data_IF_960615488165
#
_entry.id   IF_960615488165
#
_cell.length_a   1.000
_cell.length_b   1.000
_cell.length_c   1.000
_cell.angle_alpha   90.00
_cell.angle_beta   90.00
_cell.angle_gamma   90.00
#
_symmetry.space_group_name_H-M   'P 1'
#
loop_
_entity.id
_entity.type
_entity.pdbx_description
1 polymer ?
#
# COMPACT_ATOMS: atom_id res chain seq x y z
N UNK A 1 -1.36 -20.80 6.42
CA UNK A 1 -0.34 -20.81 6.89
C UNK A 1 0.29 -20.50 7.84
N UNK A 2 1.14 -21.50 8.06
CA UNK A 2 1.95 -21.76 9.08
C UNK A 2 3.04 -20.83 9.26
N UNK A 3 3.60 -20.20 10.55
CA UNK A 3 4.53 -19.02 11.17
C UNK A 3 5.03 -19.65 11.99
N UNK A 4 6.05 -19.41 12.55
CA UNK A 4 6.76 -19.23 14.18
C UNK A 4 6.31 -17.97 14.30
N UNK A 5 5.86 -18.41 15.89
CA UNK A 5 5.24 -17.05 16.85
C UNK A 5 6.61 -16.71 17.20
N UNK A 6 6.79 -15.28 16.60
CA UNK A 6 7.41 -14.36 17.63
C UNK A 6 6.60 -13.38 19.14
N UNK A 7 6.81 -13.94 19.81
CA UNK A 7 6.17 -13.50 21.27
C UNK A 7 6.52 -12.30 21.90
N UNK A 8 7.10 -11.38 21.20
CA UNK A 8 7.69 -10.21 21.89
C UNK A 8 6.89 -9.24 20.41
N UNK A 9 6.17 -9.40 19.71
CA UNK A 9 5.28 -8.60 18.70
C UNK A 9 6.32 -7.73 17.60
N UNK A 10 5.35 -6.49 17.39
CA UNK A 10 5.62 -6.10 16.39
C UNK A 10 6.76 -4.76 17.28
N UNK A 11 8.08 -4.13 16.33
CA UNK A 11 8.77 -2.92 16.77
C UNK A 11 7.40 -1.77 17.20
N UNK A 12 6.86 -1.56 16.47
CA UNK A 12 5.97 -0.73 16.55
C UNK A 12 4.86 -0.73 17.53
N UNK A 13 4.29 -1.86 18.74
CA UNK A 13 3.88 -1.87 19.24
C UNK A 13 4.62 -1.82 20.34
N UNK A 14 6.36 -1.69 20.74
CA UNK A 14 6.95 -1.15 21.67
C UNK A 14 7.09 0.65 21.71
N UNK A 15 7.03 0.63 20.01
CA UNK A 15 7.42 2.34 20.29
C UNK A 15 6.17 3.16 20.73
N UNK A 16 5.13 2.38 20.35
CA UNK A 16 3.52 2.84 20.97
C UNK A 16 3.51 2.57 22.38
N UNK A 17 3.78 1.65 22.93
CA UNK A 17 4.03 1.59 24.06
C UNK A 17 4.70 2.93 25.19
N UNK A 18 6.24 2.78 24.63
CA UNK A 18 7.03 3.66 25.02
C UNK A 18 6.60 5.51 25.00
N UNK A 19 6.15 5.97 23.48
CA UNK A 19 5.31 7.09 24.08
C UNK A 19 4.28 7.28 24.80
N UNK A 20 3.79 6.23 25.38
CA UNK A 20 3.09 6.30 26.64
C UNK A 20 3.14 6.09 27.87
N UNK A 21 4.50 5.50 27.87
CA UNK A 21 4.24 5.37 29.28
C UNK A 21 6.38 6.15 30.02
N UNK A 22 7.12 6.70 28.42
CA UNK A 22 8.13 7.21 28.76
C UNK A 22 7.46 8.80 27.87
N UNK A 23 8.51 10.09 28.76
CA UNK A 23 8.60 11.34 27.33
C UNK A 23 10.15 10.97 26.80
N UNK A 24 9.47 10.80 25.10
CA UNK A 24 9.92 10.39 24.52
C UNK A 24 10.53 11.94 23.42
N UNK A 25 10.37 12.77 24.00
CA UNK A 25 10.12 14.35 23.32
C UNK A 25 11.69 14.08 22.37
N UNK A 26 12.74 13.60 23.20
CA UNK A 26 13.98 13.67 22.69
C UNK A 26 14.14 12.33 21.91
N UNK A 27 13.69 11.65 21.48
CA UNK A 27 14.03 10.64 21.35
C UNK A 27 13.43 9.29 21.56
N UNK A 28 12.74 8.01 21.03
CA UNK A 28 11.98 6.84 21.43
C UNK A 28 13.06 5.79 21.66
N UNK A 29 14.24 5.75 21.26
CA UNK A 29 15.33 4.87 20.88
C UNK A 29 16.43 5.36 20.92
N UNK A 30 17.62 4.64 21.94
CA UNK A 30 19.45 5.52 21.71
C UNK A 30 19.32 4.85 20.20
N UNK A 31 21.00 5.13 19.69
CA UNK A 31 21.28 4.65 18.48
C UNK A 31 21.88 3.52 18.48
N UNK A 32 22.36 2.53 19.94
CA UNK A 32 22.45 1.58 19.91
C UNK A 32 21.27 0.63 19.84
N UNK A 33 20.34 0.92 20.11
CA UNK A 33 19.18 0.20 20.00
C UNK A 33 18.49 0.06 18.50
N UNK A 34 19.02 1.20 18.17
CA UNK A 34 18.26 1.26 16.47
C UNK A 34 19.63 0.53 15.67
N UNK A 35 20.51 0.52 15.95
CA UNK A 35 22.10 -0.05 15.30
C UNK A 35 21.31 -1.50 15.35
N UNK A 36 21.22 -1.74 16.55
CA UNK A 36 21.29 -3.57 16.94
C UNK A 36 19.78 -4.13 15.73
N UNK A 37 19.06 -3.61 16.02
CA UNK A 37 17.42 -3.67 15.54
C UNK A 37 17.94 -3.71 14.09
N UNK A 38 18.05 -2.50 13.38
CA UNK A 38 18.09 -2.03 11.70
C UNK A 38 19.32 -3.26 11.00
N UNK A 39 20.62 -3.65 12.04
CA UNK A 39 21.39 -4.87 11.38
C UNK A 39 20.81 -5.92 11.18
N UNK A 40 19.86 -6.31 11.51
CA UNK A 40 19.26 -7.57 11.60
C UNK A 40 18.21 -7.71 10.47
N UNK A 41 17.65 -6.19 10.59
CA UNK A 41 17.02 -6.12 9.41
C UNK A 41 17.75 -6.18 8.08
N UNK A 42 18.64 -5.56 8.32
CA UNK A 42 19.37 -4.94 6.59
C UNK A 42 20.12 -6.54 6.07
N UNK A 43 20.59 -7.22 7.22
CA UNK A 43 20.82 -8.99 7.38
C UNK A 43 19.81 -9.35 6.33
N UNK A 44 18.01 -9.69 6.82
CA UNK A 44 16.84 -9.74 6.13
C UNK A 44 16.73 -9.48 5.17
N UNK A 45 17.07 -7.91 4.30
CA UNK A 45 17.09 -7.33 3.12
C UNK A 45 18.08 -7.89 1.79
N UNK A 46 19.16 -7.84 2.76
CA UNK A 46 20.58 -8.48 2.34
C UNK A 46 19.99 -9.95 1.21
N UNK A 47 19.75 -11.05 2.19
CA UNK A 47 19.56 -12.06 1.86
C UNK A 47 18.11 -12.10 0.57
N UNK A 48 17.48 -11.30 0.86
CA UNK A 48 15.80 -10.89 0.17
C UNK A 48 16.57 -10.65 -1.59
N UNK A 49 17.40 -9.34 -1.27
CA UNK A 49 17.73 -8.70 -2.81
C UNK A 49 18.46 -9.91 -3.60
N UNK A 50 19.47 -10.63 -2.65
CA UNK A 50 20.59 -11.53 -3.07
C UNK A 50 19.58 -12.65 -3.96
N UNK A 51 18.68 -13.30 -3.89
CA UNK A 51 17.57 -14.19 -3.95
C UNK A 51 16.83 -13.31 -5.26
N UNK A 52 17.24 -11.69 -5.73
CA UNK A 52 15.74 -11.54 -6.41
C UNK A 52 14.59 -10.90 -5.98
N UNK A 53 14.25 -11.26 -4.65
CA UNK A 53 12.96 -10.49 -4.11
C UNK A 53 13.11 -9.32 -3.88
N UNK A 54 11.73 -8.63 -4.01
CA UNK A 54 11.25 -7.45 -2.75
C UNK A 54 10.25 -7.58 -2.16
N UNK A 55 11.28 -6.74 -0.41
CA UNK A 55 9.97 -6.62 0.59
C UNK A 55 8.70 -6.50 -0.08
N UNK A 56 9.13 -4.76 0.05
CA UNK A 56 7.69 -3.78 -0.38
C UNK A 56 6.80 -3.09 0.65
N UNK A 57 6.96 -3.63 1.82
CA UNK A 57 6.28 -2.79 3.24
C UNK A 57 7.01 -2.91 3.85
N UNK A 58 8.30 -2.41 4.26
CA UNK A 58 9.22 -1.97 5.34
C UNK A 58 9.07 -1.37 6.20
N UNK A 59 8.93 -1.55 7.55
CA UNK A 59 8.00 -0.47 8.68
C UNK A 59 8.09 -0.98 9.79
N UNK A 60 8.16 -0.16 10.79
CA UNK A 60 8.42 -0.96 12.30
C UNK A 60 7.30 -1.77 12.22
N UNK A 61 6.03 -1.84 11.95
CA UNK A 61 4.92 -2.68 12.13
C UNK A 61 5.20 -4.05 11.94
N UNK A 62 6.06 -3.77 10.62
CA UNK A 62 6.63 -5.38 10.02
C UNK A 62 7.92 -5.91 10.59
N UNK A 63 8.49 -5.32 11.56
CA UNK A 63 9.92 -6.22 12.36
C UNK A 63 8.78 -6.75 13.48
N UNK A 64 9.42 -7.86 13.89
CA UNK A 64 8.93 -8.83 15.02
C UNK A 64 9.99 -9.10 15.62
N UNK A 65 9.68 -9.37 16.78
CA UNK A 65 10.74 -9.71 17.91
C UNK A 65 10.40 -10.96 18.72
N UNK A 66 11.33 -11.73 18.84
CA UNK A 66 11.25 -12.93 19.41
C UNK A 66 11.43 -12.83 21.02
N UNK A 67 11.14 -13.25 22.07
CA UNK A 67 11.33 -13.60 23.57
C UNK A 67 12.62 -13.81 23.74
N UNK A 68 13.71 -14.45 23.01
CA UNK A 68 15.00 -14.47 22.73
C UNK A 68 15.72 -12.93 22.33
N UNK A 69 15.21 -12.52 21.95
CA UNK A 69 15.98 -11.10 21.55
C UNK A 69 15.76 -11.30 20.01
N UNK A 70 15.41 -12.09 19.41
CA UNK A 70 15.44 -12.23 17.70
C UNK A 70 14.75 -11.08 16.99
N UNK A 71 15.07 -10.82 15.92
CA UNK A 71 14.78 -9.88 15.08
C UNK A 71 14.56 -10.14 13.71
N UNK A 72 12.87 -10.39 12.98
CA UNK A 72 12.66 -10.70 12.26
C UNK A 72 11.80 -10.06 10.70
N UNK A 73 11.53 -9.86 9.90
CA UNK A 73 10.87 -9.23 8.73
C UNK A 73 9.87 -10.04 8.78
N UNK A 74 8.36 -9.07 8.66
CA UNK A 74 7.10 -10.23 8.73
C UNK A 74 6.29 -9.30 7.57
N UNK A 75 5.44 -10.13 7.34
CA UNK A 75 4.50 -9.72 6.05
C UNK A 75 4.51 -9.63 4.37
N UNK A 76 5.04 -10.83 4.31
CA UNK A 76 5.64 -10.75 2.77
C UNK A 76 4.26 -10.77 1.73
N UNK A 77 2.74 -10.68 2.50
CA UNK A 77 1.64 -10.79 1.35
C UNK A 77 1.94 -9.97 0.12
N UNK A 78 2.48 -8.90 0.13
CA UNK A 78 2.98 -7.84 -0.70
C UNK A 78 3.97 -8.19 -1.89
N UNK A 79 5.17 -9.14 -0.56
CA UNK A 79 6.19 -9.25 -1.55
C UNK A 79 6.02 -10.07 -2.74
N UNK A 80 7.57 -9.52 -4.39
CA UNK A 80 7.22 -10.38 -5.28
C UNK A 80 8.75 -10.76 -5.57
N UNK A 81 8.73 -11.92 -6.97
CA UNK A 81 10.23 -12.18 -7.50
C UNK A 81 10.16 -11.03 -8.82
N UNK A 82 11.87 -10.37 -8.53
CA UNK A 82 11.79 -9.68 -9.73
C UNK A 82 12.19 -11.16 -11.07
N UNK A 83 11.51 -10.68 -12.20
CA UNK A 83 11.76 -11.79 -12.87
C UNK A 83 13.32 -11.23 -13.96
N UNK A 84 14.31 -11.95 -13.38
CA UNK A 84 15.86 -12.31 -13.60
C UNK A 84 15.87 -13.33 -14.84
N UNK A 85 15.66 -13.02 -15.85
CA UNK A 85 15.92 -13.56 -16.80
C UNK A 85 14.82 -13.68 -18.18
N UNK A 86 15.01 -13.15 -19.06
CA UNK A 86 15.30 -13.09 -20.75
C UNK A 86 13.35 -13.22 -21.14
N UNK A 87 12.39 -13.41 -20.33
CA UNK A 87 10.83 -13.41 -20.88
C UNK A 87 10.03 -12.80 -19.81
N UNK A 88 10.44 -11.30 -21.12
CA UNK A 88 9.79 -10.09 -21.45
C UNK A 88 8.15 -10.16 -20.99
N UNK A 89 7.70 -11.11 -21.73
CA UNK A 89 6.50 -11.31 -21.62
C UNK A 89 5.77 -11.79 -20.65
N UNK A 90 6.27 -11.82 -19.52
CA UNK A 90 5.75 -11.92 -18.30
C UNK A 90 5.82 -10.36 -17.01
N UNK A 91 6.69 -9.82 -17.91
CA UNK A 91 6.41 -8.19 -17.54
C UNK A 91 5.14 -7.73 -17.52
N UNK A 92 4.19 -8.85 -16.82
CA UNK A 92 2.65 -7.96 -16.41
C UNK A 92 3.29 -6.92 -15.32
N UNK A 93 4.26 -5.80 -14.90
CA UNK A 93 4.15 -4.84 -14.41
C UNK A 93 2.85 -4.45 -13.62
N UNK A 94 3.33 -5.30 -12.20
CA UNK A 94 1.79 -4.62 -11.57
C UNK A 94 1.74 -3.68 -10.85
N UNK A 95 1.27 -2.82 -11.35
CA UNK A 95 0.52 -1.74 -11.11
C UNK A 95 -0.21 -1.70 -10.27
N UNK A 96 0.08 -2.21 -9.29
CA UNK A 96 -0.75 -2.40 -7.59
C UNK A 96 0.00 -1.17 -6.98
N UNK A 97 -0.52 -0.25 -6.66
CA UNK A 97 0.47 0.85 -5.46
C UNK A 97 -0.15 -0.30 -4.07
N UNK A 98 0.76 -0.87 -3.62
CA UNK A 98 1.00 -1.35 -2.38
C UNK A 98 2.38 -1.32 -1.38
N UNK A 99 2.02 -0.34 -0.23
CA UNK A 99 3.04 0.17 0.40
C UNK A 99 2.23 1.04 1.25
N UNK A 100 3.03 1.31 2.53
CA UNK A 100 2.21 2.57 3.13
C UNK A 100 2.70 3.93 2.82
N UNK A 101 2.11 4.91 2.33
CA UNK A 101 3.00 5.73 1.78
C UNK A 101 3.97 6.39 2.32
N UNK A 102 3.67 7.18 3.53
CA UNK A 102 4.91 7.43 4.22
C UNK A 102 6.03 6.70 4.60
N UNK A 103 6.20 5.56 3.87
CA UNK A 103 7.45 4.61 3.93
C UNK A 103 7.77 4.47 2.83
N UNK A 104 6.80 4.93 1.24
CA UNK A 104 7.24 4.35 -0.02
C UNK A 104 8.17 5.73 -0.95
N UNK A 105 9.02 5.18 -1.75
CA UNK A 105 9.92 5.51 -2.53
C UNK A 105 9.47 6.11 -3.21
N UNK A 106 9.76 7.39 -3.74
CA UNK A 106 9.62 8.28 -4.67
C UNK A 106 9.44 7.67 -6.56
N UNK A 107 10.36 6.77 -6.86
CA UNK A 107 10.11 6.35 -8.23
C UNK A 107 9.13 4.94 -7.69
N UNK A 108 8.75 4.47 -6.69
CA UNK A 108 7.63 3.57 -6.12
C UNK A 108 6.38 4.55 -6.98
N UNK A 109 6.91 5.58 -6.13
CA UNK A 109 4.94 6.27 -6.28
C UNK A 109 4.85 7.72 -7.89
N UNK A 110 6.09 7.25 -8.72
CA UNK A 110 5.87 7.72 -10.32
C UNK A 110 5.54 6.89 -11.41
N UNK A 111 5.32 5.50 -11.26
CA UNK A 111 4.40 4.64 -11.74
C UNK A 111 5.18 4.09 -13.39
N UNK A 112 6.19 5.04 -13.74
CA UNK A 112 6.54 5.26 -15.08
C UNK A 112 7.81 3.71 -15.18
N UNK A 113 8.39 3.70 -14.55
CA UNK A 113 9.53 2.16 -14.50
C UNK A 113 9.50 1.08 -13.36
N UNK A 114 9.14 -0.17 -13.42
CA UNK A 114 9.28 -0.80 -12.62
C UNK A 114 10.26 -0.89 -11.25
N UNK A 115 9.57 -0.91 -10.04
CA UNK A 115 10.60 -0.43 -9.03
C UNK A 115 11.37 -2.10 -9.04
N UNK A 116 12.93 -1.15 -8.21
CA UNK A 116 14.03 -2.36 -7.87
C UNK A 116 14.15 -2.46 -6.45
N UNK A 117 15.20 -3.19 -5.88
CA UNK A 117 15.35 -3.57 -4.51
C UNK A 117 15.93 -2.29 -3.56
N UNK A 118 15.81 -1.12 -4.34
CA UNK A 118 16.31 0.02 -3.83
C UNK A 118 15.16 0.47 -3.21
N UNK A 119 14.08 0.40 -3.47
CA UNK A 119 12.50 0.97 -3.13
C UNK A 119 12.47 0.68 -1.23
N UNK A 120 13.02 -0.95 -1.30
CA UNK A 120 13.42 -1.07 0.17
C UNK A 120 14.43 -0.57 0.94
N UNK A 121 15.07 -0.14 0.25
CA UNK A 121 16.40 1.19 0.86
C UNK A 121 15.84 2.04 1.31
N UNK A 122 14.87 2.71 0.62
CA UNK A 122 14.53 3.82 1.42
C UNK A 122 13.59 4.15 2.21
N UNK A 123 12.74 2.82 2.36
CA UNK A 123 11.49 2.11 3.58
C UNK A 123 12.51 1.82 4.50
N UNK A 124 13.33 1.30 4.61
CA UNK A 124 14.45 1.24 5.48
C UNK A 124 14.75 2.70 6.41
N UNK A 125 15.36 3.55 5.66
CA UNK A 125 16.01 5.37 5.75
C UNK A 125 14.85 5.70 6.39
N UNK A 126 13.32 5.15 6.11
CA UNK A 126 12.33 5.67 7.02
C UNK A 126 11.66 5.25 8.08
N UNK A 127 12.31 4.36 8.27
CA UNK A 127 11.76 2.76 9.41
C UNK A 127 13.08 3.65 10.24
N UNK A 128 14.10 3.56 9.72
CA UNK A 128 14.93 4.44 10.99
C UNK A 128 14.63 5.72 11.44
N UNK A 129 14.06 6.61 10.92
CA UNK A 129 13.36 7.92 10.82
C UNK A 129 12.25 7.49 12.51
N UNK A 130 11.29 6.48 12.05
CA UNK A 130 10.33 5.81 12.49
C UNK A 130 10.70 5.35 13.99
N UNK A 131 12.21 4.53 13.73
CA UNK A 131 12.42 4.02 15.34
C UNK A 131 13.30 4.89 16.19
N UNK A 132 13.61 6.60 15.85
CA UNK A 132 14.10 7.58 16.45
C UNK A 132 13.20 8.68 17.01
N UNK A 133 11.94 8.87 16.22
CA UNK A 133 10.83 9.88 16.46
C UNK A 133 9.54 9.56 16.99
N UNK A 134 9.27 7.87 16.79
CA UNK A 134 8.27 7.19 17.10
C UNK A 134 7.09 7.13 15.87
N UNK A 135 7.66 7.86 14.45
CA UNK A 135 6.38 8.02 13.64
C UNK A 135 7.13 8.68 12.02
N UNK A 136 6.94 8.23 11.16
CA UNK A 136 7.26 8.36 9.85
C UNK A 136 7.37 10.00 9.45
N UNK A 137 8.22 11.21 8.73
CA UNK A 137 8.18 12.52 9.12
C UNK A 137 7.25 12.61 8.33
N UNK A 138 6.16 12.67 7.70
CA UNK A 138 5.22 12.89 6.80
C UNK A 138 3.50 12.05 7.62
N UNK A 139 3.88 11.34 8.58
CA UNK A 139 2.71 10.44 9.12
C UNK A 139 1.16 11.37 9.75
N UNK A 140 1.12 13.30 9.95
CA UNK A 140 0.50 14.00 9.98
C UNK A 140 -0.22 14.59 8.59
N UNK A 141 -0.10 13.94 7.41
CA UNK A 141 -0.45 14.20 6.35
C UNK A 141 -1.78 13.09 6.08
N UNK A 142 -2.54 13.38 5.00
CA UNK A 142 -3.16 12.56 4.27
C UNK A 142 -2.42 11.61 3.19
N UNK A 143 -2.75 10.45 2.51
CA UNK A 143 -2.04 10.12 1.30
C UNK A 143 -1.66 10.31 0.09
N UNK A 144 -2.65 11.27 -0.14
CA UNK A 144 -1.98 11.94 -1.30
C UNK A 144 -1.29 13.34 -1.13
N UNK A 145 -1.32 13.99 0.35
CA UNK A 145 -0.53 15.20 0.19
C UNK A 145 0.78 14.52 0.99
N UNK A 146 0.81 13.19 1.28
CA UNK A 146 2.57 12.68 1.89
C UNK A 146 2.89 11.80 0.23
N UNK A 147 2.83 11.85 -0.62
CA UNK A 147 2.73 11.27 -1.96
C UNK A 147 3.65 12.78 -2.69
N UNK A 148 2.57 13.98 -2.69
CA UNK A 148 3.38 15.32 -3.47
C UNK A 148 4.83 15.74 -2.52
N UNK A 149 4.86 16.04 -1.13
CA UNK A 149 6.20 15.98 -0.34
C UNK A 149 6.87 14.94 -0.43
N UNK A 150 6.56 13.64 -0.59
CA UNK A 150 7.80 12.67 -1.20
C UNK A 150 8.54 13.10 -2.34
N UNK A 151 7.51 13.58 -3.71
CA UNK A 151 7.72 13.73 -4.66
C UNK A 151 8.69 15.09 -5.19
N UNK A 152 8.02 16.32 -4.50
CA UNK A 152 8.19 17.53 -4.80
C UNK A 152 9.22 18.05 -3.81
N UNK A 153 9.45 18.16 -2.73
CA UNK A 153 10.13 18.60 -1.85
C UNK A 153 12.12 17.44 -1.71
N UNK A 154 12.90 18.11 -1.17
CA UNK A 154 13.61 17.53 -0.96
C UNK A 154 14.04 16.37 0.35
N UNK A 155 14.67 15.16 0.05
CA UNK A 155 14.27 13.60 0.53
C UNK A 155 13.73 14.25 2.72
N UNK A 156 13.47 13.93 3.00
CA UNK A 156 13.08 13.94 4.40
C UNK A 156 14.29 13.73 5.50
N UNK A 157 14.76 13.88 6.56
CA UNK A 157 15.54 13.95 7.14
C UNK A 157 14.81 13.48 8.65
N UNK A 158 15.52 12.96 9.71
CA UNK A 158 15.15 13.10 11.22
C UNK A 158 14.28 14.47 11.85
N UNK A 159 15.03 15.29 11.48
CA UNK A 159 14.22 16.89 12.20
C UNK A 159 12.94 17.29 10.77
N UNK A 160 12.67 16.53 9.90
CA UNK A 160 11.70 16.97 9.06
C UNK A 160 10.34 17.00 9.88
N UNK A 161 10.07 16.24 11.07
CA UNK A 161 8.41 15.70 11.41
C UNK A 161 9.57 16.66 13.29
N UNK A 162 10.28 17.22 13.47
CA UNK A 162 10.33 18.15 14.70
C UNK A 162 9.87 19.08 14.83
N UNK A 163 9.12 18.87 16.29
CA UNK A 163 8.08 20.62 16.73
C UNK A 163 9.23 21.57 17.28
N UNK A 164 10.42 21.16 17.72
CA UNK A 164 11.24 22.12 17.88
C UNK A 164 12.56 21.90 17.09
N UNK A 165 13.32 23.31 17.69
CA UNK A 165 14.89 22.89 16.81
C UNK A 165 15.75 22.32 18.02
N UNK A 166 16.69 21.54 16.98
CA UNK A 166 17.83 20.82 17.89
C UNK A 166 16.87 19.40 18.71
N UNK A 167 15.79 19.35 18.66
CA UNK A 167 14.82 18.13 19.33
C UNK A 167 15.83 16.82 19.38
N UNK A 168 16.56 16.52 18.45
CA UNK A 168 16.86 14.94 17.98
C UNK A 168 18.41 15.40 17.57
N UNK A 169 19.11 16.23 18.31
CA UNK A 169 20.38 16.99 18.32
C UNK A 169 21.38 15.93 19.25
N UNK A 170 20.79 14.29 19.67
CA UNK A 170 21.68 13.63 20.52
C UNK A 170 21.66 12.66 19.74
N UNK A 171 21.37 12.52 18.27
CA UNK A 171 21.45 11.23 17.21
C UNK A 171 22.66 12.21 16.31
N UNK A 172 23.77 11.19 16.22
CA UNK A 172 24.82 11.71 16.06
C UNK A 172 24.77 11.83 14.09
N UNK A 173 26.90 11.91 13.88
CA UNK A 173 26.61 12.73 12.45
C UNK A 173 26.33 10.82 11.51
N UNK A 174 26.75 10.16 12.04
CA UNK A 174 26.86 9.12 11.32
C UNK A 174 25.54 8.42 11.58
N UNK A 175 24.55 8.23 12.55
CA UNK A 175 23.21 8.12 12.28
C UNK A 175 22.08 9.09 11.05
N UNK A 176 22.72 10.47 11.21
CA UNK A 176 22.15 10.86 9.84
C UNK A 176 22.44 10.67 8.58
N UNK A 177 24.35 10.58 8.51
CA UNK A 177 24.58 10.25 7.44
C UNK A 177 24.29 8.53 6.73
N UNK A 178 23.54 7.87 7.62
CA UNK A 178 22.77 6.62 7.04
C UNK A 178 21.92 6.96 6.40
N UNK A 179 20.67 7.23 7.14
CA UNK A 179 19.22 8.21 6.56
C UNK A 179 19.78 9.07 5.33
N UNK A 180 20.54 9.90 5.58
CA UNK A 180 20.83 10.65 3.95
C UNK A 180 21.08 9.74 2.84
N UNK A 181 21.93 8.46 3.18
CA UNK A 181 22.28 8.10 1.91
C UNK A 181 21.36 6.70 1.72
N UNK A 182 20.40 6.29 2.59
CA UNK A 182 18.74 5.59 2.42
C UNK A 182 18.02 6.68 1.74
N UNK A 183 17.88 7.69 1.79
CA UNK A 183 17.06 8.99 1.26
C UNK A 183 17.13 9.31 0.15
N UNK A 184 17.80 9.40 -0.71
CA UNK A 184 18.26 9.46 -2.37
C UNK A 184 17.17 9.63 -2.96
N UNK A 185 16.54 10.72 -3.98
CA UNK A 185 15.42 10.49 -4.71
C UNK A 185 16.01 9.43 -6.19
N UNK A 186 16.89 9.72 -6.43
CA UNK A 186 17.70 8.57 -7.60
C UNK A 186 17.63 7.58 -6.96
N UNK A 187 17.31 6.34 -7.47
CA UNK A 187 17.80 4.58 -6.32
C UNK A 187 18.85 4.22 -6.90
N UNK A 188 19.62 4.69 -8.00
CA UNK A 188 21.01 4.41 -7.99
C UNK A 188 22.17 4.75 -7.13
N UNK A 189 21.80 6.00 -6.52
CA UNK A 189 22.85 6.70 -5.63
C UNK A 189 22.22 5.40 -4.12
N UNK A 190 21.28 4.93 -4.11
CA UNK A 190 21.25 4.18 -2.69
C UNK A 190 21.88 3.47 -2.61
N UNK A 191 22.95 2.89 -1.07
CA UNK A 191 23.36 1.75 -1.14
C UNK A 191 22.84 0.85 -1.08
N UNK A 192 23.31 -0.49 -1.42
CA UNK A 192 22.56 -1.80 -1.31
C UNK A 192 22.84 -2.34 0.29
N UNK A 193 22.09 -3.12 0.56
CA UNK A 193 21.73 -3.64 2.11
C UNK A 193 23.52 -4.08 2.23
N UNK A 194 24.05 -4.66 1.50
CA UNK A 194 25.45 -5.30 1.57
C UNK A 194 26.70 -4.08 2.09
N UNK A 195 26.11 -3.52 1.08
CA UNK A 195 26.90 -2.14 1.70
C UNK A 195 26.95 -1.29 2.86
N UNK A 196 25.60 -1.21 3.05
CA UNK A 196 24.98 -0.43 4.27
C UNK A 196 25.62 -1.66 5.93
N UNK A 197 25.30 -2.72 5.61
CA UNK A 197 26.09 -3.21 6.61
C UNK A 197 27.39 -2.97 6.94
N UNK A 198 27.95 -2.16 5.94
CA UNK A 198 29.66 -2.07 6.21
C UNK A 198 29.46 -0.33 6.86
N UNK A 199 28.50 0.04 7.08
CA UNK A 199 28.44 1.78 7.76
C UNK A 199 28.91 2.08 9.06
N UNK A 200 29.52 2.51 9.42
CA UNK A 200 30.22 2.93 10.55
C UNK A 200 28.69 3.22 11.90
N UNK A 201 27.66 3.39 11.35
CA UNK A 201 26.43 3.46 12.05
C UNK A 201 26.74 1.94 13.12
N UNK A 202 26.39 1.26 12.40
CA UNK A 202 26.08 -0.70 12.74
C UNK A 202 27.52 -0.71 13.84
N UNK A 203 28.31 0.07 13.77
CA UNK A 203 29.46 -0.41 14.88
C UNK A 203 29.17 -0.35 16.39
N UNK A 204 28.18 0.26 16.55
CA UNK A 204 27.23 0.97 17.65
C UNK A 204 26.24 -0.28 17.78
N UNK A 205 25.83 -1.38 17.23
CA UNK A 205 24.96 -2.28 17.41
C UNK A 205 25.36 -3.75 18.52
N UNK A 206 24.59 -3.91 18.83
CA UNK A 206 24.86 -5.05 20.92
C UNK A 206 24.33 -6.49 19.96
N UNK A 207 24.39 -7.49 21.10
CA UNK A 207 24.40 -8.55 21.23
C UNK A 207 22.46 -8.85 21.32
N UNK A 208 22.00 -9.86 21.06
CA UNK A 208 20.40 -10.06 21.21
C UNK A 208 20.20 -9.76 22.67
N UNK A 209 21.09 -10.30 23.86
CA UNK A 209 20.54 -10.35 25.65
C UNK A 209 20.42 -8.35 25.28
N UNK A 210 21.24 -7.92 24.62
CA UNK A 210 21.28 -6.66 25.49
C UNK A 210 19.52 -6.29 24.48
N UNK A 211 19.04 -6.53 23.41
CA UNK A 211 17.34 -6.63 22.48
C UNK A 211 16.60 -7.15 23.72
N UNK A 212 16.39 -8.24 24.46
CA UNK A 212 15.88 -8.96 25.36
C UNK A 212 15.46 -7.68 26.76
N UNK A 213 16.70 -7.18 27.04
CA UNK A 213 16.41 -6.10 28.03
C UNK A 213 16.13 -5.26 27.92
N UNK A 214 16.59 -4.12 26.62
CA UNK A 214 16.25 -2.81 26.74
C UNK A 214 14.88 -2.75 26.21
N UNK A 215 14.51 -3.65 25.00
CA UNK A 215 13.08 -3.78 24.11
C UNK A 215 12.34 -4.70 24.96
N UNK A 216 12.62 -5.71 25.29
CA UNK A 216 11.25 -6.85 25.87
C UNK A 216 11.34 -6.50 26.98
N UNK A 217 12.17 -6.25 27.76
CA UNK A 217 12.10 -5.96 29.51
C UNK A 217 10.83 -4.93 29.89
N UNK A 218 10.89 -4.07 28.87
CA UNK A 218 10.44 -2.68 29.13
C UNK A 218 9.22 -2.49 27.95
N UNK A 219 8.81 -3.43 27.25
CA UNK A 219 7.66 -3.89 26.46
C UNK A 219 6.08 -3.98 26.50
N UNK A 220 5.47 -4.22 26.05
CA UNK A 220 3.96 -4.28 26.83
C UNK A 220 4.16 -6.00 27.08
N UNK A 221 3.55 -6.06 27.83
CA UNK A 221 3.12 -7.89 27.82
C UNK A 221 2.29 -8.47 26.99
N UNK A 222 2.56 -9.96 26.55
CA UNK A 222 1.50 -10.30 25.54
C UNK A 222 0.46 -10.80 25.96
N UNK A 223 -0.23 -10.68 27.51
CA UNK A 223 -1.57 -10.44 27.74
C UNK A 223 -1.79 -8.26 27.65
N UNK A 224 -1.49 -7.68 27.32
CA UNK A 224 -1.56 -6.38 27.55
C UNK A 224 -1.87 -5.91 25.46
N UNK A 225 -1.02 -6.80 24.81
CA UNK A 225 -1.35 -7.09 23.53
C UNK A 225 -2.30 -7.43 22.80
N UNK A 226 -2.85 -8.54 23.50
CA UNK A 226 -3.99 -9.50 22.83
C UNK A 226 -5.67 -9.02 23.66
N UNK A 227 -5.40 -8.68 24.86
CA UNK A 227 -6.53 -7.96 25.31
C UNK A 227 -6.76 -6.49 24.17
N UNK A 228 -5.59 -5.86 23.87
CA UNK A 228 -5.67 -4.67 23.10
C UNK A 228 -5.98 -5.09 21.27
N UNK A 229 -5.64 -6.39 21.05
CA UNK A 229 -5.99 -6.58 19.68
C UNK A 229 -7.54 -7.42 19.52
N UNK A 230 -7.88 -7.77 20.64
CA UNK A 230 -9.53 -8.09 20.97
C UNK A 230 -10.40 -7.30 21.01
N UNK A 231 -9.63 -6.11 21.79
CA UNK A 231 -10.65 -4.67 21.32
C UNK A 231 -10.51 -3.69 19.52
N UNK A 232 -9.74 -4.52 18.71
CA UNK A 232 -9.62 -3.81 17.53
C UNK A 232 -10.75 -4.05 16.97
N UNK A 233 -11.96 -3.73 16.30
CA UNK A 233 -12.93 -3.87 15.46
C UNK A 233 -11.90 -4.75 14.42
N UNK A 234 -12.69 -6.01 14.25
CA UNK A 234 -12.63 -6.84 13.14
C UNK A 234 -12.34 -5.91 11.78
N UNK A 235 -11.60 -5.67 11.30
CA UNK A 235 -11.29 -4.76 10.37
C UNK A 235 -10.36 -3.36 10.72
N UNK A 236 -9.50 -3.68 10.92
CA UNK A 236 -8.19 -2.45 11.26
C UNK A 236 -6.67 -2.72 10.50
N UNK A 237 -7.08 -4.21 10.02
CA UNK A 237 -6.00 -4.51 9.02
C UNK A 237 -6.29 -4.90 7.93
N UNK A 238 -6.00 -3.92 6.87
CA UNK A 238 -6.59 -3.80 5.72
C UNK A 238 -5.81 -3.41 4.25
N UNK A 239 -5.84 -4.08 3.27
CA UNK A 239 -4.98 -4.10 2.30
C UNK A 239 -5.54 -2.92 1.28
N UNK A 240 -4.96 -1.65 1.30
CA UNK A 240 -5.22 -0.80 0.23
C UNK A 240 -4.84 -1.42 -0.98
N UNK A 241 -5.99 -1.52 -2.02
CA UNK A 241 -5.59 -2.01 -3.28
C UNK A 241 -6.26 -0.90 -4.25
N UNK A 242 -6.12 -1.08 -5.58
CA UNK A 242 -7.00 -0.54 -6.36
C UNK A 242 -8.33 -0.98 -6.93
N UNK A 243 -9.02 -0.95 -7.11
CA UNK A 243 -10.33 -1.19 -8.06
C UNK A 243 -10.55 -1.93 -8.84
N UNK A 244 -11.11 -2.12 -9.52
CA UNK A 244 -11.56 -2.42 -11.20
C UNK A 244 -11.79 -1.09 -11.68
N UNK A 245 -12.45 -0.10 -10.92
CA UNK A 245 -12.57 1.31 -11.20
C UNK A 245 -11.47 1.99 -11.00
N UNK A 246 -10.63 1.80 -10.83
CA UNK A 246 -9.17 2.57 -10.21
C UNK A 246 -9.16 3.54 -9.02
N UNK A 247 -10.04 3.22 -8.30
CA UNK A 247 -10.40 3.87 -6.86
C UNK A 247 -9.63 3.27 -5.94
N UNK A 248 -9.06 3.88 -4.59
CA UNK A 248 -8.36 3.43 -3.81
C UNK A 248 -9.13 2.69 -2.81
N UNK A 249 -9.32 1.30 -2.55
CA UNK A 249 -9.86 0.96 -1.80
C UNK A 249 -9.03 -0.04 -0.74
N UNK A 250 -10.00 0.55 1.05
CA UNK A 250 -9.26 -0.17 1.83
C UNK A 250 -10.10 -1.37 2.38
N UNK A 251 -9.78 -2.58 1.97
CA UNK A 251 -10.40 -3.75 2.13
C UNK A 251 -9.93 -4.49 3.31
N UNK A 252 -10.97 -5.02 4.49
CA UNK A 252 -10.21 -5.78 4.87
C UNK A 252 -10.10 -6.95 4.70
N UNK A 253 -9.05 -8.04 5.60
CA UNK A 253 -8.64 -9.36 5.37
C UNK A 253 -9.88 -10.39 5.24
N UNK A 254 -11.11 -10.26 5.73
CA UNK A 254 -12.30 -11.11 6.22
C UNK A 254 -12.98 -11.27 4.98
N UNK A 255 -12.91 -9.76 4.22
CA UNK A 255 -13.80 -9.98 2.74
C UNK A 255 -13.84 -10.91 1.68
N UNK A 256 -12.47 -11.31 1.33
CA UNK A 256 -11.71 -12.33 0.24
C UNK A 256 -12.13 -14.21 1.16
N UNK A 257 -12.61 -13.93 2.21
CA UNK A 257 -12.71 -15.20 2.95
C UNK A 257 -14.20 -15.71 2.58
N UNK A 258 -15.20 -14.71 2.81
CA UNK A 258 -16.54 -14.71 2.80
C UNK A 258 -16.98 -14.85 1.38
N UNK A 259 -16.58 -14.88 0.36
CA UNK A 259 -16.77 -14.76 -1.21
C UNK A 259 -16.60 -16.34 -1.52
N UNK A 260 -15.49 -17.16 -0.85
CA UNK A 260 -15.49 -18.33 -0.99
C UNK A 260 -16.64 -19.37 -0.38
N UNK A 261 -17.69 -19.34 0.65
CA UNK A 261 -18.19 -19.49 1.34
C UNK A 261 -19.33 -18.96 2.03
N UNK A 262 -20.09 -18.65 1.19
CA UNK A 262 -21.98 -18.59 1.32
C UNK A 262 -22.71 -19.90 0.57
N UNK A 263 -22.92 -20.66 1.28
CA UNK A 263 -23.73 -21.74 1.05
C UNK A 263 -24.39 -21.92 2.91
N UNK A 264 -25.09 -21.64 2.98
CA UNK A 264 -26.52 -21.89 4.32
C UNK A 264 -25.63 -22.20 5.48
N UNK A 265 -26.03 -21.27 6.63
CA UNK A 265 -27.07 -21.24 7.23
C UNK A 265 -26.91 -20.28 8.39
N UNK A 266 -27.87 -19.40 9.03
CA UNK A 266 -28.00 -18.42 10.36
C UNK A 266 -28.04 -19.67 11.53
N UNK A 267 -26.86 -19.26 12.65
CA UNK A 267 -27.19 -19.77 14.13
C UNK A 267 -26.33 -18.74 14.85
N UNK A 268 -26.74 -18.41 15.81
CA UNK A 268 -25.76 -17.78 16.88
C UNK A 268 -25.30 -18.80 17.88
N UNK A 269 -23.84 -19.28 18.10
CA UNK A 269 -23.33 -20.16 18.89
C UNK A 269 -22.00 -19.52 19.44
N UNK A 270 -21.30 -19.54 20.11
CA UNK A 270 -20.03 -19.27 21.24
C UNK A 270 -19.23 -19.98 20.69
N UNK A 271 -17.97 -19.25 19.94
CA UNK A 271 -17.22 -20.42 19.64
C UNK A 271 -16.01 -20.79 21.09
N UNK A 272 -15.98 -22.14 21.22
CA UNK A 272 -15.58 -23.09 22.44
C UNK A 272 -14.03 -22.37 22.57
N UNK A 273 -13.95 -21.76 23.63
CA UNK A 273 -12.28 -21.34 24.24
C UNK A 273 -11.87 -22.45 24.55
N UNK A 274 -10.74 -23.16 24.09
CA UNK A 274 -9.52 -24.22 24.60
C UNK A 274 -9.53 -23.71 25.43
N UNK A 275 -9.95 -24.24 26.65
CA UNK A 275 -9.19 -24.79 28.10
C UNK A 275 -7.97 -25.54 27.76
N UNK A 276 -6.98 -25.47 28.04
CA UNK A 276 -5.61 -26.45 28.40
C UNK A 276 -5.96 -27.17 29.74
N UNK A 277 -6.65 -28.37 29.81
CA UNK A 277 -6.23 -28.54 31.14
C UNK A 277 -5.20 -29.68 31.11
N UNK A 278 -3.88 -29.11 32.24
CA UNK A 278 -2.83 -29.88 32.36
C UNK A 278 -3.00 -31.56 33.14
N UNK A 279 -3.17 -32.33 32.49
CA UNK A 279 -3.13 -33.31 33.48
C UNK A 279 -1.51 -34.48 33.53
N UNK A 280 -1.14 -34.85 34.40
CA UNK A 280 0.48 -35.61 34.87
C UNK A 280 0.46 -36.96 33.87
N UNK A 281 1.49 -37.56 33.82
CA UNK A 281 2.15 -38.86 33.85
C UNK A 281 1.50 -40.04 33.81
N UNK A 282 1.30 -40.70 32.50
CA UNK A 282 2.25 -41.93 33.18
C UNK A 282 1.95 -43.35 32.05
N UNK A 283 2.72 -43.42 31.21
CA UNK A 283 3.36 -45.40 31.09
C UNK A 283 2.01 -46.19 30.38
N UNK A 284 2.11 -46.28 29.41
CA UNK A 284 2.26 -47.92 28.54
C UNK A 284 1.43 -48.44 27.48
N UNK A 285 2.09 -49.44 26.65
CA UNK A 285 2.51 -50.25 25.26
C UNK A 285 0.86 -50.80 24.64
N UNK A 286 1.05 -50.23 23.68
CA UNK A 286 0.57 -51.36 22.80
C UNK A 286 0.27 -51.64 21.71
N UNK A 287 1.09 -52.44 20.49
CA UNK A 287 1.09 -52.74 19.08
C UNK A 287 -0.57 -53.16 18.74
N UNK A 288 -0.70 -52.78 17.45
CA UNK A 288 -1.27 -53.65 16.09
C UNK A 288 -1.58 -52.94 15.06
N UNK A 289 -0.58 -52.76 13.45
CA UNK A 289 -1.24 -54.16 12.87
C UNK A 289 -2.93 -54.44 12.58
N UNK A 290 -3.18 -54.23 11.10
CA UNK A 290 -2.67 -54.28 10.00
C UNK A 290 -3.52 -54.40 8.75
N UNK A 291 -3.11 -53.85 7.30
CA UNK A 291 -3.75 -54.31 6.09
C UNK A 291 -4.92 -53.61 5.67
N UNK A 292 -6.01 -53.86 4.45
CA UNK A 292 -5.18 -53.90 3.40
C UNK A 292 -6.37 -53.88 1.87
N UNK A 293 -6.55 -53.32 1.32
CA UNK A 293 -7.31 -53.96 -0.15
C UNK A 293 -8.09 -53.09 -0.48
N UNK A 294 -8.98 -52.78 -1.98
CA UNK A 294 -8.59 -53.06 -2.82
C UNK A 294 -9.59 -52.18 -3.88
N UNK A 295 -9.15 -51.69 -4.94
CA UNK A 295 -9.08 -51.28 -6.69
C UNK A 295 -10.46 -51.60 -6.79
N UNK A 296 -10.32 -50.63 -7.92
CA UNK A 296 -10.93 -50.92 -9.52
C UNK A 296 -12.15 -51.02 -10.12
N UNK A 297 -12.49 -50.49 -10.75
CA UNK A 297 -12.37 -49.76 -12.37
C UNK A 297 -13.88 -49.44 -13.27
N UNK A 298 -13.09 -48.71 -14.59
CA UNK A 298 -14.40 -48.07 -15.15
C UNK A 298 -15.48 -48.13 -15.52
N UNK A 299 -15.92 -47.05 -16.32
CA UNK A 299 -15.76 -46.24 -17.53
C UNK A 299 -16.70 -46.40 -18.43
N UNK A 300 -17.12 -45.35 -19.21
CA UNK A 300 -18.49 -45.58 -20.28
C UNK A 300 -18.68 -44.29 -20.90
N UNK A 301 -18.12 -43.92 -22.36
CA UNK A 301 -18.71 -42.61 -22.75
C UNK A 301 -19.36 -42.61 -23.89
N UNK A 302 -20.47 -41.98 -23.85
CA UNK A 302 -21.36 -41.44 -25.59
C UNK A 302 -21.88 -40.75 -25.57
N UNK A 303 -21.59 -39.90 -27.18
CA UNK A 303 -21.37 -38.71 -27.34
C UNK A 303 -22.71 -38.84 -28.63
N UNK A 304 -23.48 -38.40 -28.52
CA UNK A 304 -24.07 -37.85 -30.45
C UNK A 304 -24.39 -36.26 -30.38
N UNK A 305 -24.19 -35.67 -31.28
CA UNK A 305 -24.28 -34.16 -32.38
C UNK A 305 -25.37 -34.29 -33.11
N UNK A 306 -25.38 -32.89 -33.55
CA UNK A 306 -26.36 -32.10 -35.20
C UNK A 306 -27.28 -31.42 -34.17
N UNK A 307 -27.72 -30.15 -34.78
CA UNK A 307 -27.43 -29.72 -35.99
C UNK A 307 -27.88 -27.94 -35.88
N UNK A 308 -27.37 -27.28 -37.16
CA UNK A 308 -27.75 -26.39 -36.92
C UNK A 308 -28.69 -25.65 -38.33
N UNK A 309 -29.19 -24.37 -37.89
CA UNK A 309 -30.24 -23.96 -38.71
C UNK A 309 -30.43 -22.25 -38.50
N UNK A 310 -30.77 -21.55 -39.87
CA UNK A 310 -30.49 -20.05 -39.92
C UNK A 310 -31.79 -19.39 -40.55
N UNK A 311 -31.83 -18.30 -39.50
CA UNK A 311 -32.49 -16.71 -40.59
C UNK A 311 -34.00 -16.44 -40.09
N UNK A 312 -33.69 -15.09 -39.42
CA UNK A 312 -34.61 -14.03 -40.00
C UNK A 312 -36.18 -13.26 -39.34
N UNK A 313 -36.27 -12.53 -39.04
CA UNK A 313 -36.80 -11.35 -39.02
C UNK A 313 -38.69 -10.87 -38.31
N UNK A 314 -38.36 -10.13 -36.94
CA UNK A 314 -39.44 -8.89 -36.59
C UNK A 314 -40.63 -9.64 -36.67
N UNK A 315 -40.89 -9.91 -35.13
CA UNK A 315 -42.36 -9.14 -34.53
C UNK A 315 -42.41 -8.31 -33.52
N UNK A 316 -42.65 -7.15 -33.22
CA UNK A 316 -43.17 -6.93 -32.30
C UNK A 316 -43.65 -7.23 -30.89
N UNK A 317 -43.17 -7.15 -29.51
CA UNK A 317 -43.72 -8.00 -28.63
C UNK A 317 -42.97 -7.97 -27.06
N UNK A 318 -43.65 -7.12 -26.43
CA UNK A 318 -42.74 -6.38 -24.90
C UNK A 318 -42.35 -7.66 -23.87
N UNK A 319 -41.38 -7.82 -23.62
CA UNK A 319 -41.26 -8.36 -22.68
C UNK A 319 -39.70 -8.24 -22.41
N UNK A 320 -39.26 -7.70 -20.95
CA UNK A 320 -38.43 -7.57 -19.95
C UNK A 320 -37.10 -8.25 -20.28
N UNK A 321 -35.90 -7.28 -20.20
CA UNK A 321 -34.76 -7.27 -19.43
C UNK A 321 -33.85 -6.43 -19.23
N UNK A 322 -34.16 -5.96 -17.66
CA UNK A 322 -33.56 -5.21 -17.18
C UNK A 322 -31.99 -5.23 -17.45
N UNK A 323 -31.42 -5.11 -18.28
CA UNK A 323 -29.77 -4.65 -18.02
C UNK A 323 -29.51 -3.66 -16.92
N UNK A 324 -29.06 -3.66 -15.82
CA UNK A 324 -28.60 -2.75 -15.34
C UNK A 324 -27.36 -2.30 -15.93
N UNK A 325 -27.52 -0.98 -16.65
CA UNK A 325 -26.94 0.00 -17.26
C UNK A 325 -26.57 1.12 -16.27
N UNK A 326 -26.54 1.17 -15.32
CA UNK A 326 -26.75 2.22 -14.34
C UNK A 326 -25.14 2.37 -13.49
N UNK A 327 -24.03 1.40 -14.03
CA UNK A 327 -22.81 1.61 -13.31
C UNK A 327 -21.86 1.52 -14.06
N UNK A 328 -21.83 1.99 -15.48
CA UNK A 328 -20.49 1.74 -16.17
C UNK A 328 -19.65 2.74 -15.81
N UNK A 329 -18.49 3.16 -16.00
CA UNK A 329 -17.76 4.08 -14.99
C UNK A 329 -17.28 4.82 -16.86
N UNK A 330 -16.86 5.93 -16.59
CA UNK A 330 -16.46 6.62 -18.24
C UNK A 330 -15.29 7.03 -17.46
N UNK A 331 -14.24 6.89 -18.52
CA UNK A 331 -12.54 7.30 -17.89
C UNK A 331 -12.43 8.68 -18.81
N UNK A 332 -12.54 9.47 -18.07
CA UNK A 332 -12.04 11.02 -18.52
C UNK A 332 -10.70 11.44 -18.82
N UNK A 333 -9.99 12.04 -19.00
CA UNK A 333 -8.81 12.89 -19.25
C UNK A 333 -9.22 14.39 -19.08
N UNK A 334 -8.85 15.68 -18.53
CA UNK A 334 -9.18 16.75 -18.47
C UNK A 334 -7.20 17.03 -18.66
N UNK A 335 -7.21 17.47 -20.00
CA UNK A 335 -5.90 18.20 -19.93
C UNK A 335 -5.89 19.70 -20.10
N UNK A 336 -5.23 20.17 -19.33
CA UNK A 336 -4.81 21.55 -19.11
C UNK A 336 -3.23 22.23 -18.53
N UNK A 337 -2.77 23.09 -18.73
CA UNK A 337 -1.63 23.73 -18.12
C UNK A 337 -2.01 24.28 -17.01
N UNK A 338 -0.54 23.68 -16.28
CA UNK A 338 -0.33 23.87 -14.68
C UNK A 338 0.31 25.72 -13.95
N UNK A 339 0.29 25.92 -13.14
CA UNK A 339 0.85 27.32 -13.12
C UNK A 339 2.47 27.45 -13.68
N UNK A 340 2.88 26.20 -13.58
CA UNK A 340 4.57 26.44 -14.26
C UNK A 340 4.56 26.64 -15.92
N UNK A 341 2.68 26.56 -16.54
CA UNK A 341 2.81 26.39 -18.02
C UNK A 341 3.21 24.82 -18.66
N UNK A 342 2.92 24.41 -18.25
CA UNK A 342 3.33 22.41 -18.31
C UNK A 342 1.56 22.29 -18.25
N UNK A 343 2.01 21.11 -19.22
CA UNK A 343 0.49 20.48 -20.06
C UNK A 343 0.11 19.38 -19.02
N UNK A 344 -0.57 19.07 -18.52
CA UNK A 344 -0.95 18.03 -17.64
C UNK A 344 -1.85 17.38 -18.19
N UNK A 345 -2.21 16.30 -18.12
CA UNK A 345 -3.28 15.43 -17.99
C UNK A 345 -3.89 14.60 -16.99
N UNK A 346 -4.84 15.40 -16.61
CA UNK A 346 -5.63 14.58 -15.26
C UNK A 346 -6.22 13.67 -15.42
N UNK A 347 -6.63 12.34 -15.34
CA UNK A 347 -7.54 11.20 -15.55
C UNK A 347 -8.34 10.82 -14.48
N UNK A 348 -9.52 10.84 -14.47
CA UNK A 348 -10.08 10.74 -13.87
C UNK A 348 -11.77 10.10 -14.39
N UNK A 349 -12.82 8.81 -13.39
CA UNK A 349 -13.88 8.60 -13.66
C UNK A 349 -14.99 8.63 -13.00
N UNK A 350 -15.55 8.89 -14.06
CA UNK A 350 -17.07 9.31 -14.10
C UNK A 350 -18.07 8.22 -13.78
N UNK A 351 -18.96 7.97 -12.97
CA UNK A 351 -19.92 7.12 -12.79
C UNK A 351 -21.63 7.60 -13.28
N UNK A 352 -22.40 7.73 -14.30
CA UNK A 352 -23.23 8.24 -14.46
C UNK A 352 -24.35 7.61 -13.72
N UNK A 353 -24.94 8.27 -12.97
CA UNK A 353 -25.89 8.13 -11.87
C UNK A 353 -25.23 8.06 -10.14
N UNK A 354 -24.05 8.00 -10.00
CA UNK A 354 -23.38 8.13 -8.90
C UNK A 354 -23.30 9.53 -8.83
N UNK A 355 -22.47 9.88 -9.57
CA UNK A 355 -21.01 11.25 -9.82
C UNK A 355 -22.07 12.50 -10.29
N UNK A 356 -22.16 13.69 -10.03
CA UNK A 356 -22.34 15.02 -10.52
C UNK A 356 -21.46 15.41 -10.70
N UNK A 357 -21.21 16.06 -11.86
CA UNK A 357 -20.41 16.97 -12.54
C UNK A 357 -19.66 18.15 -11.79
N UNK A 358 -21.19 18.64 -10.96
CA UNK A 358 -20.63 19.49 -10.02
C UNK A 358 -20.09 19.35 -8.91
N UNK A 359 -19.72 18.29 -8.74
CA UNK A 359 -19.23 17.73 -7.24
C UNK A 359 -17.52 16.93 -7.85
N UNK A 360 -17.38 16.81 -9.00
CA UNK A 360 -16.06 16.19 -10.10
C UNK A 360 -15.35 17.75 -9.60
N UNK A 361 -16.03 18.47 -10.49
CA UNK A 361 -15.22 19.91 -10.86
C UNK A 361 -15.00 20.59 -9.07
N UNK A 362 -15.75 20.53 -8.12
CA UNK A 362 -15.26 21.38 -7.05
C UNK A 362 -14.13 20.35 -5.95
N UNK A 363 -13.94 18.84 -5.98
CA UNK A 363 -13.35 17.83 -6.02
C UNK A 363 -11.65 18.82 -6.65
N UNK A 364 -11.93 18.77 -8.16
CA UNK A 364 -10.70 19.12 -8.56
C UNK A 364 -10.14 20.76 -8.23
N UNK A 365 -11.28 21.42 -7.76
CA UNK A 365 -10.32 22.66 -6.90
C UNK A 365 -10.04 22.40 -5.63
N UNK A 366 -10.62 21.75 -5.20
CA UNK A 366 -10.54 21.19 -3.45
C UNK A 366 -9.10 20.34 -3.76
N UNK A 367 -8.92 19.62 -4.77
CA UNK A 367 -7.43 19.28 -4.89
C UNK A 367 -6.39 19.85 -5.81
N UNK A 368 -6.51 21.86 -5.93
CA UNK A 368 -5.80 22.54 -6.48
C UNK A 368 -5.16 22.28 -8.24
N UNK A 369 -6.30 21.59 -8.71
CA UNK A 369 -6.02 21.20 -9.97
C UNK A 369 -6.78 22.47 -10.75
N UNK A 370 -8.03 22.85 -10.75
CA UNK A 370 -8.94 23.81 -11.05
C UNK A 370 -8.96 24.77 -10.16
N UNK A 371 -8.77 26.02 -11.21
CA UNK A 371 -9.40 27.20 -10.34
C UNK A 371 -11.54 27.54 -9.45
N UNK A 372 -11.28 28.22 -8.65
CA UNK A 372 -12.10 28.05 -8.30
C UNK A 372 -13.49 28.97 -9.30
N UNK A 373 -12.68 30.05 -10.21
CA UNK A 373 -13.92 30.83 -10.91
C UNK A 373 -13.79 29.73 -12.17
N UNK A 374 -13.35 28.34 -12.64
CA UNK A 374 -13.60 27.50 -13.96
C UNK A 374 -14.71 26.22 -13.09
N UNK A 375 -15.03 26.09 -12.22
CA UNK A 375 -15.57 25.15 -11.23
C UNK A 375 -17.17 24.89 -12.45
N UNK A 376 -18.13 26.51 -12.60
CA UNK A 376 -19.45 26.26 -13.60
C UNK A 376 -19.06 25.72 -14.70
N UNK A 377 -17.86 26.22 -15.27
CA UNK A 377 -17.86 25.78 -16.80
C UNK A 377 -17.08 24.55 -17.24
N UNK A 378 -15.95 23.88 -16.07
CA UNK A 378 -15.88 22.43 -16.00
C UNK A 378 -17.33 21.64 -16.27
N UNK A 379 -17.77 22.13 -14.72
CA UNK A 379 -19.13 21.05 -14.58
C UNK A 379 -20.27 21.33 -16.22
N UNK A 380 -20.61 21.73 -16.47
CA UNK A 380 -21.06 22.22 -17.73
C UNK A 380 -20.89 21.40 -19.15
N UNK A 381 -18.82 21.65 -19.04
CA UNK A 381 -18.66 21.06 -20.30
C UNK A 381 -18.66 19.29 -19.59
N UNK A 382 -18.13 19.00 -18.89
CA UNK A 382 -18.36 17.51 -18.19
C UNK A 382 -19.50 16.60 -18.13
N UNK A 383 -21.06 17.47 -17.38
CA UNK A 383 -22.03 17.09 -17.85
C UNK A 383 -22.41 16.72 -19.53
N UNK A 384 -22.14 17.96 -20.49
CA UNK A 384 -22.10 18.03 -21.53
C UNK A 384 -21.71 16.85 -22.58
N UNK A 385 -20.61 16.49 -22.13
CA UNK A 385 -19.50 15.24 -23.04
C UNK A 385 -20.28 14.04 -22.34
N UNK A 386 -20.69 13.89 -20.44
CA UNK A 386 -21.30 12.66 -20.40
C UNK A 386 -22.78 12.17 -21.52
N UNK A 387 -23.41 13.58 -21.56
CA UNK A 387 -25.13 13.68 -22.37
C UNK A 387 -24.68 12.97 -23.55
N UNK A 388 -23.49 13.52 -24.06
CA UNK A 388 -23.35 13.20 -25.65
C UNK A 388 -22.86 12.38 -25.68
N UNK A 389 -22.17 11.20 -24.83
CA UNK A 389 -21.26 10.09 -24.39
C UNK A 389 -21.95 8.69 -25.56
N UNK A 390 -23.35 8.48 -26.09
CA UNK A 390 -24.19 8.01 -27.26
C UNK A 390 -24.01 8.62 -28.50
N UNK A 391 -23.87 10.08 -29.15
CA UNK A 391 -23.88 10.85 -30.35
C UNK A 391 -22.30 10.34 -30.74
N UNK A 392 -21.47 10.21 -30.22
CA UNK A 392 -20.56 9.80 -30.87
C UNK A 392 -19.01 11.09 -30.72
N UNK A 393 -19.96 12.10 -29.67
CA UNK A 393 -19.16 13.20 -29.25
C UNK A 393 -17.81 12.65 -28.28
N UNK A 394 -16.37 12.51 -28.15
CA UNK A 394 -15.65 11.93 -27.24
C UNK A 394 -14.20 13.26 -26.75
N UNK A 395 -14.46 14.29 -27.53
CA UNK A 395 -13.57 15.23 -26.93
C UNK A 395 -14.37 16.62 -26.78
N UNK A 396 -14.02 17.69 -25.90
CA UNK A 396 -14.90 19.04 -25.96
C UNK A 396 -13.49 19.68 -25.34
N UNK A 397 -13.06 21.07 -26.46
CA UNK A 397 -12.52 21.92 -25.12
C UNK A 397 -13.14 23.15 -25.35
N UNK A 398 -12.36 23.90 -23.96
CA UNK A 398 -13.34 25.13 -23.81
C UNK A 398 -12.69 25.82 -22.71
N UNK A 399 -12.71 27.26 -22.94
CA UNK A 399 -11.76 28.44 -22.07
C UNK A 399 -12.48 28.40 -20.69
N UNK A 400 -11.06 28.60 -20.18
CA UNK A 400 -11.32 28.88 -18.70
C UNK A 400 -11.70 30.52 -18.35
N UNK A 401 -12.42 30.61 -17.15
CA UNK A 401 -12.51 31.82 -16.73
C UNK A 401 -11.96 32.50 -16.10
N UNK A 402 -10.36 31.65 -15.45
CA UNK A 402 -9.39 31.83 -15.12
C UNK A 402 -8.73 33.04 -15.84
N UNK A 403 -8.80 32.74 -16.96
CA UNK A 403 -8.20 32.96 -18.39
C UNK A 403 -6.40 32.70 -18.25
N UNK A 404 -6.05 33.71 -18.99
CA UNK A 404 -4.50 33.64 -18.99
C UNK A 404 -3.69 34.66 -18.05
N UNK A 405 -2.63 34.38 -18.08
CA UNK A 405 -1.42 35.45 -16.55
C UNK A 405 -1.80 36.36 -17.79
N UNK A 406 -1.07 37.71 -17.28
CA UNK A 406 -1.26 38.94 -17.73
C UNK A 406 0.19 38.99 -19.24
N UNK A 407 -0.35 39.35 -20.22
CA UNK A 407 0.49 39.22 -21.17
C UNK A 407 0.61 38.02 -22.46
N UNK A 408 0.05 37.07 -21.76
CA UNK A 408 -0.12 35.83 -22.75
C UNK A 408 -1.62 36.10 -23.61
N UNK A 409 -1.29 35.86 -25.07
CA UNK A 409 -2.66 35.50 -25.66
C UNK A 409 -3.42 34.37 -25.79
N UNK A 410 -4.55 34.11 -25.48
CA UNK A 410 -5.75 32.86 -25.52
C UNK A 410 -5.21 32.24 -26.71
N UNK A 411 -4.74 31.09 -26.38
CA UNK A 411 -4.27 30.02 -27.69
C UNK A 411 -5.57 28.59 -27.55
N UNK A 412 -6.15 28.18 -28.64
CA UNK A 412 -6.68 26.96 -28.08
C UNK A 412 -6.17 25.93 -28.41
N UNK A 413 -4.92 26.39 -29.49
CA UNK A 413 -4.62 24.73 -29.97
C UNK A 413 -2.96 24.60 -28.80
N UNK A 414 -2.61 25.21 -28.26
CA UNK A 414 -1.72 25.18 -27.56
C UNK A 414 -2.23 25.12 -25.96
N UNK A 415 -3.51 24.94 -25.87
CA UNK A 415 -4.18 25.28 -24.49
C UNK A 415 -3.80 26.37 -23.71
N UNK A 416 -3.94 27.35 -23.97
CA UNK A 416 -3.21 28.84 -23.32
C UNK A 416 -4.83 29.62 -22.91
N UNK A 417 -5.17 29.00 -21.59
CA UNK A 417 -6.37 29.84 -21.13
C UNK A 417 -7.44 28.82 -21.50
N UNK A 418 -6.97 27.33 -21.84
CA UNK A 418 -8.17 26.60 -22.37
C UNK A 418 -7.56 25.15 -21.69
N UNK A 419 -9.22 24.47 -21.47
CA UNK A 419 -9.08 23.48 -21.17
C UNK A 419 -9.57 22.31 -22.35
N UNK A 420 -9.19 21.05 -22.06
CA UNK A 420 -9.68 19.86 -23.18
C UNK A 420 -10.09 18.93 -22.07
N UNK A 421 -11.33 18.37 -22.12
CA UNK A 421 -11.88 16.88 -21.16
C UNK A 421 -12.13 16.31 -22.97
N UNK A 422 -11.98 14.85 -22.22
CA UNK A 422 -12.24 13.73 -23.47
C UNK A 422 -12.45 12.31 -22.43
N UNK A 423 -13.25 11.60 -23.27
CA UNK A 423 -13.79 10.21 -23.02
C UNK A 423 -12.70 9.44 -23.47
N UNK A 424 -11.59 8.02 -23.08
CA UNK A 424 -11.12 7.59 -23.00
C UNK A 424 -11.53 6.25 -24.05
#
# INVERSE_FOLDING_TARGET
>A
LILRLLEGGSLLDIIKHRMRTVNCRHGVFDESTIATVLKEVLKGLEYFHSNGQIHRDIKAGNILLGDDGTVQIADFGVSAWLATGGDLSRQKVRHTFVGTPCWMAPEVMEQDHGYDFKADIWSFGITAIEMATGTAPYHKYPPMKVLMLTLQNDPPTIDTGADEKDQYKAYGKTFRKLIGECLQKEPSKRPTASELLKHPFFKKAKDRKYLTQTLLATGPSMETRVHKAAKRQAGASGRLHRSMTGEWVWSSEEEDNVKNNNSSDSETEERPMNRLERMDSSSSETEETSERSGATVTGGSETKTLEAGTAAAAALGALTVGGDSSMVPVNLVLRMRNANRELNDIQFEFVVGKDSAEDIAAELVGAGLLDELDVAIMSSNLQKLIDARGTGLRTVTFQLQSGCVAGEQLDEKSLVGYAQISIK
#
